data_IF_556480960153
#
_entry.id   IF_556480960153
#
_cell.length_a   1.000
_cell.length_b   1.000
_cell.length_c   1.000
_cell.angle_alpha   90.00
_cell.angle_beta   90.00
_cell.angle_gamma   90.00
#
_symmetry.space_group_name_H-M   'P 1'
#
loop_
_entity.id
_entity.type
_entity.pdbx_description
1 polymer ?
#
# COMPACT_ATOMS: atom_id res chain seq x y z
N UNK A 1 -6.06 -13.55 -13.11
CA UNK A 1 -5.18 -13.07 -11.93
C UNK A 1 -4.33 -13.24 -13.31
N UNK A 2 -2.82 -12.30 -13.27
CA UNK A 2 -1.56 -12.33 -14.05
C UNK A 2 -0.53 -13.59 -13.83
N UNK A 3 -0.67 -14.86 -12.79
CA UNK A 3 -0.21 -15.80 -12.93
C UNK A 3 -0.66 -16.75 -13.51
N UNK A 4 -2.37 -17.06 -13.85
CA UNK A 4 -3.04 -17.66 -14.65
C UNK A 4 -2.88 -17.09 -15.79
N UNK A 5 -2.49 -16.15 -16.63
CA UNK A 5 -2.45 -15.87 -18.02
C UNK A 5 -0.86 -16.80 -17.77
N UNK A 6 0.25 -16.48 -16.97
CA UNK A 6 1.31 -17.21 -17.11
C UNK A 6 1.08 -18.35 -17.34
N UNK A 7 0.49 -18.94 -16.25
CA UNK A 7 0.58 -20.80 -16.52
C UNK A 7 -0.30 -21.26 -17.71
N UNK A 8 -1.38 -20.66 -18.49
CA UNK A 8 -2.18 -20.31 -19.72
C UNK A 8 -0.99 -20.83 -20.87
N UNK A 9 -0.40 -19.71 -20.55
CA UNK A 9 1.31 -19.80 -21.75
C UNK A 9 1.87 -20.72 -21.62
N UNK A 10 2.18 -21.13 -20.55
CA UNK A 10 2.69 -22.72 -20.06
C UNK A 10 2.21 -24.01 -21.41
N UNK A 11 1.09 -24.20 -20.61
CA UNK A 11 -0.33 -24.91 -21.32
C UNK A 11 -0.33 -24.57 -22.76
N UNK A 12 -0.45 -23.44 -23.37
CA UNK A 12 -0.42 -23.30 -24.64
C UNK A 12 1.22 -23.59 -25.37
N UNK A 13 1.76 -23.23 -24.98
CA UNK A 13 3.43 -23.69 -25.14
C UNK A 13 3.43 -24.93 -25.22
N UNK A 14 3.08 -26.15 -24.91
CA UNK A 14 2.88 -27.38 -24.95
C UNK A 14 1.70 -28.32 -25.54
N UNK A 15 0.68 -27.68 -25.85
CA UNK A 15 -0.27 -27.97 -26.99
C UNK A 15 -0.33 -27.62 -28.21
N UNK A 16 0.24 -26.56 -28.06
CA UNK A 16 -0.29 -25.54 -29.76
C UNK A 16 1.12 -25.72 -30.28
N UNK A 17 2.13 -25.75 -29.84
CA UNK A 17 3.75 -25.79 -30.11
C UNK A 17 4.50 -26.92 -29.73
N UNK A 18 4.19 -27.93 -28.98
CA UNK A 18 4.42 -29.07 -29.01
C UNK A 18 5.99 -29.15 -27.86
N UNK A 19 6.14 -28.09 -26.93
CA UNK A 19 7.35 -28.29 -26.21
C UNK A 19 7.46 -29.03 -25.23
N UNK A 20 8.41 -30.02 -24.64
CA UNK A 20 8.57 -30.05 -23.13
C UNK A 20 7.90 -29.26 -22.35
N UNK A 21 7.66 -30.27 -21.30
CA UNK A 21 6.52 -29.06 -20.40
C UNK A 21 7.91 -28.45 -19.26
N UNK A 22 8.86 -29.01 -19.33
CA UNK A 22 10.32 -28.22 -18.41
C UNK A 22 10.72 -26.90 -19.28
N UNK A 23 10.90 -26.85 -20.98
CA UNK A 23 11.43 -25.96 -21.56
C UNK A 23 10.06 -24.96 -21.70
N UNK A 24 9.01 -25.57 -21.81
CA UNK A 24 7.88 -24.27 -21.82
C UNK A 24 7.68 -23.36 -20.61
N UNK A 25 7.60 -24.00 -19.34
CA UNK A 25 7.96 -23.48 -17.69
C UNK A 25 9.28 -22.84 -18.00
N UNK A 26 10.51 -23.08 -18.48
CA UNK A 26 11.47 -22.11 -18.87
C UNK A 26 11.13 -20.93 -19.11
N UNK A 27 10.60 -21.47 -20.87
CA UNK A 27 9.99 -20.44 -21.33
C UNK A 27 9.43 -18.88 -21.00
N UNK A 28 8.69 -19.36 -20.16
CA UNK A 28 7.72 -18.47 -19.26
C UNK A 28 8.31 -17.85 -18.09
N UNK A 29 9.41 -18.27 -17.78
CA UNK A 29 9.70 -18.44 -16.29
C UNK A 29 10.67 -16.78 -16.83
N UNK A 30 11.82 -16.71 -17.86
CA UNK A 30 12.43 -16.04 -19.10
C UNK A 30 11.61 -14.99 -19.26
N UNK A 31 10.29 -14.52 -19.98
CA UNK A 31 9.79 -13.70 -20.26
C UNK A 31 8.72 -13.26 -18.91
N UNK A 32 8.67 -13.65 -17.96
CA UNK A 32 7.53 -13.34 -16.78
C UNK A 32 8.45 -11.78 -15.92
N UNK A 33 7.64 -10.83 -16.15
CA UNK A 33 8.06 -9.22 -15.24
C UNK A 33 8.22 -9.78 -14.04
N UNK A 34 7.68 -10.68 -13.02
CA UNK A 34 7.65 -10.85 -11.80
C UNK A 34 8.87 -11.77 -11.40
N UNK A 35 10.25 -11.16 -10.61
CA UNK A 35 10.98 -12.02 -10.07
C UNK A 35 10.64 -13.03 -9.20
N UNK A 36 9.58 -12.78 -8.51
CA UNK A 36 9.15 -13.97 -7.60
C UNK A 36 8.18 -14.74 -8.23
N UNK A 37 7.63 -14.69 -9.19
CA UNK A 37 7.07 -15.95 -10.43
C UNK A 37 8.00 -16.71 -10.75
N UNK A 38 8.83 -16.19 -11.44
CA UNK A 38 10.07 -16.82 -11.95
C UNK A 38 11.03 -17.53 -10.94
N UNK A 39 11.20 -16.78 -9.77
CA UNK A 39 11.86 -17.81 -8.89
C UNK A 39 11.21 -19.28 -8.21
N UNK A 40 9.43 -19.41 -8.73
CA UNK A 40 8.87 -20.04 -8.17
C UNK A 40 8.82 -21.14 -9.17
N UNK A 41 8.97 -20.60 -10.61
CA UNK A 41 8.81 -21.72 -11.91
C UNK A 41 10.17 -22.56 -11.70
N UNK A 42 11.24 -21.95 -11.66
CA UNK A 42 12.78 -22.32 -11.49
C UNK A 42 12.95 -23.29 -10.18
N UNK A 43 12.22 -23.08 -9.28
CA UNK A 43 11.79 -24.28 -8.29
C UNK A 43 10.55 -25.39 -8.94
N UNK A 44 10.02 -25.22 -9.09
CA UNK A 44 9.33 -26.03 -9.71
C UNK A 44 10.15 -27.63 -11.02
N UNK A 45 11.23 -26.47 -11.56
CA UNK A 45 11.54 -27.11 -12.84
C UNK A 45 12.47 -28.35 -11.78
N UNK A 46 13.43 -26.99 -10.99
CA UNK A 46 14.56 -27.83 -10.25
C UNK A 46 14.12 -29.40 -9.67
N UNK A 47 12.77 -29.02 -8.81
CA UNK A 47 12.40 -30.17 -8.12
C UNK A 47 11.88 -31.44 -9.43
N UNK A 48 11.55 -30.86 -10.17
CA UNK A 48 11.17 -32.30 -11.15
C UNK A 48 12.45 -32.86 -11.54
N UNK A 49 13.37 -31.95 -12.04
CA UNK A 49 14.85 -32.83 -12.86
C UNK A 49 15.30 -33.42 -11.51
N UNK A 50 15.53 -32.93 -10.38
CA UNK A 50 16.15 -34.19 -9.26
C UNK A 50 15.01 -34.56 -8.43
N UNK A 51 13.93 -35.25 -9.02
CA UNK A 51 12.88 -36.15 -8.61
C UNK A 51 12.59 -36.19 -7.36
N UNK A 52 12.94 -34.99 -6.77
CA UNK A 52 12.05 -34.24 -5.10
C UNK A 52 10.45 -34.59 -5.26
N UNK A 53 10.11 -34.23 -4.01
CA UNK A 53 8.53 -34.07 -4.03
C UNK A 53 8.51 -32.52 -4.13
N UNK A 54 7.35 -32.56 -5.00
CA UNK A 54 6.82 -31.17 -5.51
C UNK A 54 5.65 -30.66 -4.97
N UNK A 55 4.99 -31.52 -4.10
CA UNK A 55 4.20 -31.52 -3.10
C UNK A 55 4.68 -30.37 -2.09
N UNK A 56 5.70 -30.65 -1.40
CA UNK A 56 5.94 -30.23 -0.28
C UNK A 56 6.60 -28.81 -0.79
N UNK A 57 7.34 -28.81 -1.81
CA UNK A 57 7.83 -27.57 -2.57
C UNK A 57 7.00 -26.49 -2.66
N UNK A 58 5.78 -27.63 -2.90
CA UNK A 58 4.53 -26.18 -3.31
C UNK A 58 4.06 -25.63 -2.39
N UNK A 59 3.81 -26.68 -0.93
CA UNK A 59 3.12 -25.86 0.13
C UNK A 59 4.31 -25.60 1.45
N UNK A 60 5.60 -25.52 0.94
CA UNK A 60 6.47 -24.26 1.41
C UNK A 60 6.80 -22.98 0.91
N UNK A 61 6.40 -22.96 -0.37
CA UNK A 61 6.98 -21.63 -1.27
C UNK A 61 5.64 -21.26 -0.92
N UNK A 62 4.24 -21.79 -0.61
CA UNK A 62 2.65 -21.07 0.34
C UNK A 62 2.79 -20.47 0.87
N UNK A 63 3.57 -21.37 1.93
CA UNK A 63 3.83 -20.97 3.41
C UNK A 63 4.41 -19.74 3.91
N UNK A 64 5.58 -19.57 2.82
CA UNK A 64 6.85 -18.69 2.62
C UNK A 64 5.87 -17.01 1.90
N UNK A 65 5.38 -17.29 1.01
CA UNK A 65 4.54 -16.35 0.17
C UNK A 65 3.69 -15.67 0.99
N UNK A 66 2.82 -16.38 1.89
CA UNK A 66 2.03 -15.97 2.68
C UNK A 66 2.34 -15.28 4.04
N UNK A 67 3.56 -15.69 4.82
CA UNK A 67 4.05 -14.88 5.48
C UNK A 67 4.67 -13.76 5.49
N UNK A 68 5.61 -13.70 3.93
CA UNK A 68 5.56 -12.66 3.26
C UNK A 68 4.77 -11.57 3.25
N UNK A 69 3.51 -11.83 3.21
CA UNK A 69 2.22 -11.18 2.51
C UNK A 69 1.84 -10.71 4.06
N UNK A 70 1.98 -11.03 4.76
CA UNK A 70 1.31 -10.86 6.27
C UNK A 70 1.95 -9.80 7.34
N UNK A 71 3.51 -10.32 6.69
CA UNK A 71 4.28 -9.05 7.15
C UNK A 71 4.34 -8.01 6.53
N UNK A 72 4.31 -7.82 5.74
CA UNK A 72 4.37 -6.31 4.14
C UNK A 72 3.01 -5.82 4.72
N UNK A 73 1.68 -6.46 5.33
CA UNK A 73 0.15 -6.28 5.26
C UNK A 73 0.42 -5.65 6.59
N UNK A 74 1.07 -6.04 7.97
CA UNK A 74 1.27 -6.16 9.29
C UNK A 74 2.07 -4.56 9.17
N UNK A 75 3.33 -4.30 8.96
CA UNK A 75 4.12 -3.04 8.06
C UNK A 75 3.10 -2.24 7.31
N UNK A 76 2.53 -1.92 6.67
CA UNK A 76 1.14 -1.40 6.13
C UNK A 76 0.21 -0.67 6.81
N UNK A 77 -0.02 -1.82 7.78
CA UNK A 77 -1.22 -1.85 9.03
C UNK A 77 -0.61 -0.96 9.97
N UNK A 78 0.85 -1.25 10.14
CA UNK A 78 1.63 -0.23 11.64
C UNK A 78 1.98 1.21 10.58
N UNK A 79 2.15 1.26 9.53
CA UNK A 79 1.83 2.75 8.71
C UNK A 79 0.96 3.39 8.59
N UNK A 80 -0.19 3.34 8.72
CA UNK A 80 -1.34 3.48 8.37
C UNK A 80 -2.12 4.24 10.11
N UNK A 81 -1.64 3.22 10.77
CA UNK A 81 -1.55 3.47 12.05
C UNK A 81 -1.12 4.68 12.82
N UNK A 82 0.31 4.93 12.66
CA UNK A 82 1.04 6.17 12.72
C UNK A 82 0.48 7.37 11.69
N UNK A 83 -0.34 7.15 10.87
CA UNK A 83 -0.60 8.05 10.23
C UNK A 83 -1.96 8.87 10.18
N UNK A 84 -2.92 7.64 11.28
CA UNK A 84 -3.46 8.22 12.07
C UNK A 84 -3.40 8.56 13.42
N UNK A 85 -2.49 8.54 13.81
CA UNK A 85 -1.79 9.13 15.34
C UNK A 85 -1.45 10.49 14.66
N UNK A 86 -0.81 10.46 13.71
CA UNK A 86 -0.53 11.91 13.31
C UNK A 86 -1.57 12.88 12.87
N UNK A 87 -3.02 12.50 12.41
CA UNK A 87 -3.92 12.93 12.00
C UNK A 87 -4.54 13.32 13.49
N UNK A 88 -4.70 13.11 14.47
CA UNK A 88 -5.45 13.50 15.51
C UNK A 88 -4.94 14.13 16.42
N UNK A 89 -2.64 14.05 16.20
CA UNK A 89 -2.28 14.92 16.98
C UNK A 89 -1.80 16.29 16.56
N UNK A 90 -2.30 16.29 15.12
CA UNK A 90 -1.71 17.35 14.48
C UNK A 90 -2.93 17.88 13.79
N UNK A 91 -3.98 17.38 13.14
CA UNK A 91 -4.86 17.90 12.14
C UNK A 91 -6.01 18.07 13.08
N UNK A 92 -6.44 17.63 14.43
CA UNK A 92 -7.63 18.05 15.13
C UNK A 92 -7.00 18.41 16.12
N UNK A 93 -5.60 18.59 17.20
CA UNK A 93 -5.09 19.20 17.87
C UNK A 93 -5.19 20.86 17.90
N UNK A 94 -4.14 20.94 16.27
CA UNK A 94 -4.07 22.58 15.92
C UNK A 94 -5.60 23.45 15.81
N UNK A 95 -6.43 22.72 15.17
CA UNK A 95 -7.56 23.70 15.00
C UNK A 95 -8.48 23.47 16.40
N UNK A 96 -8.46 22.83 16.98
CA UNK A 96 -8.97 23.45 18.49
C UNK A 96 -7.97 24.26 19.15
N UNK A 97 -6.85 24.14 19.04
CA UNK A 97 -5.79 25.33 20.04
C UNK A 97 -5.92 26.33 19.34
N UNK A 98 -6.19 26.44 17.74
CA UNK A 98 -6.49 27.85 17.17
C UNK A 98 -7.43 28.20 17.71
N UNK A 99 -8.86 27.85 18.13
CA UNK A 99 -10.30 28.11 18.49
C UNK A 99 -9.91 28.62 20.09
N UNK A 100 -9.08 27.67 20.98
CA UNK A 100 -8.91 27.54 21.78
C UNK A 100 -8.50 29.32 22.27
N UNK A 101 -7.17 29.36 21.78
CA UNK A 101 -6.79 30.89 21.85
C UNK A 101 -7.22 31.81 21.12
N UNK A 102 -7.98 31.95 19.87
CA UNK A 102 -8.82 33.30 19.73
C UNK A 102 -10.28 33.18 20.98
N UNK A 103 -11.04 32.23 21.28
CA UNK A 103 -12.08 32.07 22.04
C UNK A 103 -11.36 33.15 23.63
N UNK A 104 -10.34 32.82 23.85
CA UNK A 104 -9.81 33.40 25.29
C UNK A 104 -9.62 34.62 24.85
N UNK A 105 -8.88 34.83 23.44
CA UNK A 105 -8.64 36.65 23.46
C UNK A 105 -10.06 37.32 22.98
N UNK A 106 -11.07 36.96 22.27
CA UNK A 106 -12.50 37.06 22.43
C UNK A 106 -12.90 37.89 23.63
N UNK A 107 -12.68 37.31 24.78
CA UNK A 107 -13.11 37.58 26.29
C UNK A 107 -12.69 39.19 26.37
N UNK A 108 -10.65 39.20 26.63
CA UNK A 108 -10.00 40.24 26.84
C UNK A 108 -11.11 41.53 25.56
N UNK A 109 -11.31 41.56 24.53
CA UNK A 109 -11.78 42.09 23.52
C UNK A 109 -10.20 42.42 22.72
N UNK A 110 -10.72 43.04 21.60
CA UNK A 110 -9.55 42.92 20.32
C UNK A 110 -10.25 42.47 19.20
N UNK A 111 -9.34 43.45 18.20
CA UNK A 111 -9.57 42.88 16.73
C UNK A 111 -8.21 42.25 16.47
N UNK A 112 -8.48 40.79 14.90
CA UNK A 112 -7.45 39.93 14.51
C UNK A 112 -8.13 40.62 13.07
N UNK A 113 -6.51 41.14 13.15
CA UNK A 113 -6.53 41.38 11.03
C UNK A 113 -7.78 42.15 10.96
N UNK A 114 -8.26 43.15 11.60
CA UNK A 114 -9.28 44.30 11.71
C UNK A 114 -10.87 43.39 11.71
N UNK A 115 -10.89 42.24 11.94
CA UNK A 115 -12.48 41.67 11.92
C UNK A 115 -12.36 41.34 13.41
N UNK A 116 -13.91 41.49 14.07
CA UNK A 116 -13.77 40.81 15.10
C UNK A 116 -13.55 39.22 15.38
N UNK A 117 -13.20 38.97 16.60
CA UNK A 117 -12.52 38.10 16.95
C UNK A 117 -13.47 36.79 16.75
N UNK A 118 -14.96 36.72 16.93
CA UNK A 118 -16.05 35.43 16.10
C UNK A 118 -15.83 35.55 14.45
N UNK A 119 -15.87 36.69 13.52
CA UNK A 119 -16.04 36.40 12.48
C UNK A 119 -14.30 35.74 12.02
N UNK A 120 -12.97 36.64 12.66
CA UNK A 120 -12.08 35.84 12.21
C UNK A 120 -11.86 34.37 12.47
N UNK A 121 -12.09 33.71 13.80
CA UNK A 121 -12.42 32.65 14.15
C UNK A 121 -13.69 31.55 13.15
N UNK A 122 -14.47 31.93 12.26
CA UNK A 122 -15.35 31.44 12.03
C UNK A 122 -14.61 31.17 10.24
N UNK A 123 -14.11 32.46 9.77
CA UNK A 123 -13.38 32.15 8.27
C UNK A 123 -12.12 31.20 8.71
N UNK A 124 -11.43 31.35 9.74
CA UNK A 124 -10.19 30.31 9.97
C UNK A 124 -10.53 29.07 10.36
N UNK A 125 -11.85 28.57 10.48
CA UNK A 125 -11.94 27.07 11.30
C UNK A 125 -12.62 26.61 9.22
N UNK A 126 -13.32 27.47 8.86
CA UNK A 126 -14.02 27.45 7.44
C UNK A 126 -13.14 27.46 6.69
N UNK A 127 -11.87 28.02 6.66
CA UNK A 127 -10.54 27.77 5.53
C UNK A 127 -9.86 26.78 6.08
N UNK A 128 -9.34 26.63 7.41
CA UNK A 128 -8.17 25.72 7.71
C UNK A 128 -8.50 24.43 7.24
N UNK A 129 -9.82 23.91 8.21
CA UNK A 129 -10.06 22.48 8.36
C UNK A 129 -10.15 21.95 7.07
N UNK A 130 -10.77 22.47 5.69
CA UNK A 130 -10.65 22.01 4.40
C UNK A 130 -9.51 21.89 4.24
N UNK A 131 -8.69 22.67 4.19
CA UNK A 131 -7.53 23.24 3.92
C UNK A 131 -6.59 21.91 4.81
N UNK A 132 -6.16 21.43 5.83
CA UNK A 132 -5.82 20.65 5.97
C UNK A 132 -6.19 18.75 6.01
N UNK A 133 -7.07 18.95 5.80
CA UNK A 133 -8.02 17.47 4.99
C UNK A 133 -7.67 17.44 3.88
N UNK A 134 -7.46 18.51 2.33
CA UNK A 134 -7.08 18.34 1.55
C UNK A 134 -5.37 18.09 1.56
N UNK A 135 -4.65 18.87 1.93
CA UNK A 135 -3.02 18.36 2.40
C UNK A 135 -2.99 17.32 3.00
N UNK A 136 -3.76 16.34 3.94
CA UNK A 136 -3.71 15.42 4.39
C UNK A 136 -4.45 14.34 3.57
N UNK A 137 -5.26 14.31 2.43
CA UNK A 137 -5.53 13.43 1.76
C UNK A 137 -4.67 13.71 0.61
N UNK A 138 -3.91 14.59 -0.10
CA UNK A 138 -2.58 14.56 -0.79
C UNK A 138 -1.37 13.99 -0.32
N UNK A 139 -0.87 13.99 0.91
CA UNK A 139 0.13 13.58 1.37
C UNK A 139 -0.29 12.10 2.01
N UNK A 140 -1.62 11.74 1.95
CA UNK A 140 -1.35 9.78 1.87
C UNK A 140 -1.37 9.42 0.25
N UNK A 141 -2.15 9.78 -0.42
CA UNK A 141 -2.21 9.63 -2.24
C UNK A 141 -0.30 9.54 -2.32
N UNK A 142 0.73 10.81 -2.27
CA UNK A 142 1.73 10.36 -2.17
C UNK A 142 2.74 9.35 -1.77
N UNK A 143 2.30 9.12 -0.37
CA UNK A 143 3.21 8.20 0.41
C UNK A 143 2.09 6.68 -0.16
N UNK A 144 1.20 6.65 -0.44
CA UNK A 144 1.01 5.32 -1.04
C UNK A 144 1.78 4.64 -2.00
N UNK A 145 2.47 3.94 -1.46
CA UNK A 145 3.04 2.47 -2.59
C UNK A 145 2.10 2.31 -3.83
N UNK A 146 2.58 2.47 -5.06
CA UNK A 146 1.44 2.03 -6.35
C UNK A 146 1.67 0.71 -5.91
N UNK A 147 0.95 -0.18 -5.60
CA UNK A 147 0.53 -1.90 -5.80
C UNK A 147 0.70 -2.09 -7.48
#
# INVERSE_FOLDING_TARGET
GEVANEAKRVVRNVEAFGMDVVSAMRNVADRTPSTEFRQTIYGIISTIETGGDLKKFLENAAKEALFDYRLKREKYMQTLSTYADFYTAVLIAAPLFFVSVLSVMSLVGGSVFGLSIPNAMRIGVYAMIPLMNIMFILFIHYTQPTV
#
